data_IF_729777223631
#
_entry.id   IF_729777223631
#
_cell.length_a   1.000
_cell.length_b   1.000
_cell.length_c   1.000
_cell.angle_alpha   90.00
_cell.angle_beta   90.00
_cell.angle_gamma   90.00
#
_symmetry.space_group_name_H-M   'P 1'
#
loop_
_entity.id
_entity.type
_entity.pdbx_description
1 polymer ?
#
# COMPACT_ATOMS: atom_id res chain seq x y z
N UNK A 1 -4.21 -21.60 9.28
CA UNK A 1 -2.98 -21.50 8.39
C UNK A 1 -1.68 -21.83 9.35
N UNK A 2 -1.24 -23.28 9.15
CA UNK A 2 -0.07 -23.50 9.90
C UNK A 2 1.02 -23.71 9.35
N UNK A 3 2.17 -23.03 10.20
CA UNK A 3 3.42 -22.79 9.63
C UNK A 3 4.78 -23.28 10.50
N UNK A 4 5.92 -24.00 9.74
CA UNK A 4 6.58 -24.40 10.76
C UNK A 4 7.87 -23.23 10.27
N UNK A 5 8.76 -22.47 11.39
CA UNK A 5 9.80 -21.44 11.34
C UNK A 5 11.07 -22.56 11.80
N UNK A 6 12.48 -22.42 11.52
CA UNK A 6 13.41 -22.63 11.71
C UNK A 6 14.54 -21.85 11.24
N UNK A 7 15.81 -21.96 11.97
CA UNK A 7 16.98 -20.88 11.55
C UNK A 7 17.53 -20.92 10.12
N UNK A 8 18.26 -20.02 9.67
CA UNK A 8 18.25 -20.79 8.22
C UNK A 8 19.26 -19.14 8.25
N UNK A 9 20.44 -19.19 7.09
CA UNK A 9 21.04 -18.02 6.42
C UNK A 9 20.42 -17.79 5.39
N UNK A 10 20.26 -16.34 4.87
CA UNK A 10 19.64 -15.78 3.92
C UNK A 10 20.51 -14.72 3.68
N UNK A 11 20.89 -14.76 2.09
CA UNK A 11 21.38 -13.75 1.42
C UNK A 11 20.84 -13.69 0.06
N UNK A 12 20.77 -12.21 -0.48
CA UNK A 12 20.15 -11.77 -1.52
C UNK A 12 19.28 -10.16 -1.35
N UNK A 13 19.02 -9.38 -2.18
CA UNK A 13 18.19 -8.38 -2.21
C UNK A 13 16.52 -8.30 -2.59
N UNK A 14 15.82 -8.11 -2.17
CA UNK A 14 14.43 -7.98 -2.30
C UNK A 14 14.07 -6.33 -2.59
N UNK A 15 13.39 -6.50 -3.23
CA UNK A 15 12.34 -4.81 -3.01
C UNK A 15 10.65 -5.03 -1.99
N UNK A 16 11.30 -4.73 -0.87
CA UNK A 16 10.15 -4.06 0.33
C UNK A 16 8.89 -3.72 -0.52
N UNK A 17 7.60 -3.95 -0.56
CA UNK A 17 6.35 -3.76 -0.62
C UNK A 17 6.27 -2.10 -0.41
N UNK A 18 5.58 -1.42 -0.89
CA UNK A 18 5.32 0.19 -0.52
C UNK A 18 4.69 0.29 0.53
N UNK A 19 4.56 1.33 1.43
CA UNK A 19 4.17 1.38 2.82
C UNK A 19 2.18 1.68 3.01
N UNK A 20 1.66 0.68 3.76
CA UNK A 20 0.39 1.03 3.56
C UNK A 20 -0.17 2.55 4.25
N UNK A 21 0.60 2.84 5.20
CA UNK A 21 0.06 3.92 5.72
C UNK A 21 0.80 5.61 4.91
N UNK A 22 1.65 5.42 3.62
CA UNK A 22 1.62 6.14 2.95
C UNK A 22 1.01 5.98 1.82
N UNK A 23 0.69 4.87 1.25
CA UNK A 23 -0.31 4.75 0.54
C UNK A 23 -1.78 5.31 0.64
N UNK A 24 -2.34 5.53 1.75
CA UNK A 24 -2.92 5.65 2.35
C UNK A 24 -3.52 7.06 2.24
N UNK A 25 -2.25 7.86 3.02
CA UNK A 25 -1.84 9.45 2.95
C UNK A 25 -2.25 10.01 1.49
N UNK A 26 -1.37 9.03 0.59
CA UNK A 26 -0.76 9.65 -0.53
C UNK A 26 -2.47 9.58 -1.00
N UNK A 27 -3.68 8.58 -1.20
CA UNK A 27 -5.07 8.62 -1.44
C UNK A 27 -5.57 9.94 -0.83
N UNK A 28 -5.54 10.28 0.55
CA UNK A 28 -6.53 11.41 1.13
C UNK A 28 -5.78 12.56 0.49
N UNK A 29 -4.19 12.72 0.01
CA UNK A 29 -3.81 13.91 -0.51
C UNK A 29 -4.34 14.29 -1.95
N UNK A 30 -4.28 13.26 -2.84
CA UNK A 30 -4.74 12.93 -4.04
C UNK A 30 -6.17 13.66 -4.22
N UNK A 31 -7.11 12.74 -3.42
CA UNK A 31 -8.29 13.46 -3.08
C UNK A 31 -8.68 14.65 -2.86
N UNK A 32 -7.79 15.44 -2.24
CA UNK A 32 -8.15 16.80 -1.78
C UNK A 32 -7.19 17.90 -2.29
N UNK A 33 -6.57 16.94 -3.51
CA UNK A 33 -5.81 17.74 -4.44
C UNK A 33 -6.40 18.45 -5.63
N UNK A 34 -6.46 19.69 -6.30
CA UNK A 34 -7.36 20.21 -7.43
C UNK A 34 -6.54 19.36 -8.60
N UNK A 35 -7.24 18.85 -9.63
CA UNK A 35 -7.04 17.86 -10.92
C UNK A 35 -6.92 16.74 -10.92
N UNK A 36 -5.86 16.03 -11.32
CA UNK A 36 -5.20 14.57 -11.29
C UNK A 36 -4.30 14.56 -10.85
N UNK A 37 -4.34 13.52 -9.52
CA UNK A 37 -2.98 13.28 -9.13
C UNK A 37 -2.79 11.47 -9.85
N UNK A 38 -1.52 11.15 -9.55
CA UNK A 38 -0.72 10.04 -10.01
C UNK A 38 -0.16 9.49 -8.45
N UNK A 39 -0.68 8.37 -8.37
CA UNK A 39 0.28 7.45 -6.98
C UNK A 39 0.52 6.49 -7.50
N UNK A 40 2.56 6.24 -7.58
CA UNK A 40 3.20 5.40 -8.55
C UNK A 40 3.31 4.34 -7.23
N UNK A 41 3.37 3.16 -7.44
CA UNK A 41 4.03 1.81 -6.56
C UNK A 41 3.13 1.87 -5.18
N UNK A 42 1.52 1.94 -5.41
CA UNK A 42 0.98 2.09 -4.33
C UNK A 42 0.97 0.82 -3.83
N UNK A 43 0.75 0.33 -2.25
CA UNK A 43 0.86 -0.76 -1.91
C UNK A 43 -0.75 -1.50 -2.28
N UNK A 44 -0.70 -2.29 -2.82
CA UNK A 44 -2.36 -3.28 -2.61
C UNK A 44 -2.43 -3.63 -1.52
N UNK A 45 -3.36 -4.07 -0.44
CA UNK A 45 -4.53 -4.26 0.76
C UNK A 45 -5.40 -3.96 0.94
N UNK A 46 -6.05 -4.90 1.74
CA UNK A 46 -7.77 -4.54 2.15
C UNK A 46 -7.73 -2.86 2.57
N UNK A 47 -7.01 -2.48 3.54
CA UNK A 47 -6.91 -1.22 4.11
C UNK A 47 -7.37 -0.62 2.86
N UNK A 48 -5.96 -0.52 1.88
CA UNK A 48 -5.60 1.00 0.67
C UNK A 48 -6.94 0.53 0.04
N UNK A 49 -7.39 -0.53 -0.42
CA UNK A 49 -8.87 -0.39 -1.41
C UNK A 49 -9.82 0.20 -0.43
N UNK A 50 -9.98 -0.24 0.45
CA UNK A 50 -11.03 0.71 1.29
C UNK A 50 -11.15 2.00 1.52
N UNK A 51 -10.03 2.27 1.68
CA UNK A 51 -9.37 4.08 1.78
C UNK A 51 -9.58 4.41 0.15
N UNK A 52 -9.55 3.86 -0.92
CA UNK A 52 -9.93 4.56 -2.24
C UNK A 52 -11.13 3.79 -2.67
N UNK A 53 -12.07 3.52 -2.14
CA UNK A 53 -13.44 2.92 -2.61
C UNK A 53 -14.42 4.18 -1.41
N UNK A 54 -13.64 4.77 -0.51
CA UNK A 54 -14.27 6.10 0.16
C UNK A 54 -14.17 6.87 -0.61
N UNK A 55 -13.27 7.32 -1.63
CA UNK A 55 -13.23 8.44 -2.62
C UNK A 55 -14.27 7.86 -3.90
N UNK A 56 -14.24 6.91 -4.63
CA UNK A 56 -15.25 6.34 -5.23
C UNK A 56 -16.59 6.61 -5.45
N UNK A 57 -16.91 6.58 -4.27
CA UNK A 57 -18.59 7.05 -3.60
C UNK A 57 -19.22 8.39 -3.29
N UNK A 58 -17.87 9.35 -3.89
CA UNK A 58 -17.94 10.98 -3.75
C UNK A 58 -18.54 11.23 -5.10
#
# INVERSE_FOLDING_TARGET
>A
MKISISKSSIRGAVRAPSSKSYTIRALICAALAEGKSEIRQPLGSEDTAACRGIFEKL
#
